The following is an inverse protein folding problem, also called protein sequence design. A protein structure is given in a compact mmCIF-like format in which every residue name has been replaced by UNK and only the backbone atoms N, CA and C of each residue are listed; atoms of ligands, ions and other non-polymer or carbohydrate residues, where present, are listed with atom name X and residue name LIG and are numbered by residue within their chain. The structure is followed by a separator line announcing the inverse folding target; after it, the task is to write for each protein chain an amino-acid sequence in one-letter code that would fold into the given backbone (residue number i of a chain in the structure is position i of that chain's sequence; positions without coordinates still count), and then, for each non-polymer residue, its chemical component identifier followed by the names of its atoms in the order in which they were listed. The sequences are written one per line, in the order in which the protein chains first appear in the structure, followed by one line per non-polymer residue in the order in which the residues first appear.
data_IF_481634140569
#
_entry.id   IF_481634140569
#
_cell.length_a   1.000
_cell.length_b   1.000
_cell.length_c   1.000
_cell.angle_alpha   90.00
_cell.angle_beta   90.00
_cell.angle_gamma   90.00
#
_symmetry.space_group_name_H-M   'P 1'
#
loop_
_entity.id
_entity.type
_entity.pdbx_description
1 polymer ?
#
# COMPACT_ATOMS: atom_id res chain seq x y z
N UNK A 1 29.35 -44.50 -66.30
CA UNK A 1 30.89 -43.94 -66.15
C UNK A 1 30.76 -43.77 -64.46
N UNK A 2 31.60 -44.57 -63.90
CA UNK A 2 32.29 -44.03 -62.67
C UNK A 2 31.76 -44.08 -61.72
N UNK A 3 31.14 -44.68 -60.54
CA UNK A 3 32.25 -45.47 -59.85
C UNK A 3 32.85 -44.44 -58.69
N UNK A 4 33.51 -44.08 -57.49
CA UNK A 4 32.87 -44.74 -56.50
C UNK A 4 33.24 -43.60 -55.27
N UNK A 5 33.10 -44.13 -54.32
CA UNK A 5 33.23 -44.62 -52.44
C UNK A 5 32.92 -44.28 -51.52
N UNK A 6 32.33 -45.06 -50.65
CA UNK A 6 32.97 -45.06 -49.29
C UNK A 6 33.43 -44.39 -48.58
N UNK A 7 32.99 -44.06 -47.17
CA UNK A 7 32.56 -44.67 -46.29
C UNK A 7 33.27 -44.60 -45.29
N UNK A 8 32.71 -44.99 -43.64
CA UNK A 8 33.67 -45.16 -42.33
C UNK A 8 33.79 -44.05 -41.83
N UNK A 9 34.22 -43.62 -40.43
CA UNK A 9 33.69 -43.84 -39.12
C UNK A 9 34.67 -43.49 -37.96
N UNK A 10 34.24 -43.31 -36.65
CA UNK A 10 35.24 -42.53 -35.61
C UNK A 10 35.65 -41.64 -35.41
N UNK A 11 35.94 -41.01 -34.11
CA UNK A 11 35.07 -41.04 -32.99
C UNK A 11 36.03 -40.19 -32.05
N UNK A 12 35.10 -39.69 -30.45
CA UNK A 12 35.59 -38.37 -29.90
C UNK A 12 36.06 -37.54 -30.26
N UNK A 13 36.60 -36.64 -29.51
CA UNK A 13 36.14 -35.82 -27.90
C UNK A 13 36.15 -34.82 -27.91
N UNK A 14 35.05 -34.71 -26.43
CA UNK A 14 35.28 -34.93 -25.24
C UNK A 14 35.65 -33.59 -24.68
N UNK A 15 34.58 -32.49 -24.23
CA UNK A 15 34.88 -31.17 -23.50
C UNK A 15 33.50 -31.15 -22.55
N UNK A 16 33.15 -31.40 -21.37
CA UNK A 16 32.23 -30.95 -20.60
C UNK A 16 32.56 -30.12 -20.05
N UNK A 17 32.04 -28.82 -20.09
CA UNK A 17 32.32 -27.57 -19.88
C UNK A 17 30.79 -27.50 -19.10
N UNK A 18 31.58 -27.73 -17.70
CA UNK A 18 30.33 -27.28 -16.07
C UNK A 18 30.42 -25.33 -16.71
N UNK A 19 29.22 -25.41 -17.29
CA UNK A 19 28.72 -23.63 -17.06
C UNK A 19 28.23 -24.02 -15.84
N UNK A 20 28.82 -23.75 -14.52
CA UNK A 20 27.98 -22.90 -13.19
C UNK A 20 27.35 -22.35 -13.50
N UNK A 21 26.04 -22.19 -13.35
CA UNK A 21 24.95 -21.55 -13.44
C UNK A 21 24.77 -20.33 -13.09
N UNK A 22 25.68 -19.46 -12.96
CA UNK A 22 25.48 -17.81 -12.28
C UNK A 22 23.91 -17.52 -12.94
N UNK A 23 23.34 -18.15 -12.10
CA UNK A 23 22.07 -16.94 -11.92
C UNK A 23 22.30 -15.92 -12.17
N UNK A 24 22.19 -14.67 -13.00
CA UNK A 24 22.20 -13.23 -12.84
C UNK A 24 21.55 -13.32 -11.84
N UNK A 25 22.30 -13.02 -10.78
CA UNK A 25 21.81 -11.74 -9.58
C UNK A 25 20.72 -10.55 -9.87
N UNK A 26 19.63 -10.77 -9.94
CA UNK A 26 18.42 -9.67 -10.43
C UNK A 26 19.53 -8.66 -9.79
N UNK A 27 19.85 -7.52 -11.05
CA UNK A 27 19.94 -6.37 -11.10
C UNK A 27 19.08 -5.60 -10.27
N UNK A 28 19.36 -5.20 -9.48
CA UNK A 28 18.05 -4.06 -8.43
C UNK A 28 17.31 -3.10 -9.54
N UNK A 29 15.73 -3.04 -9.59
CA UNK A 29 15.46 -2.25 -10.22
C UNK A 29 15.62 -0.58 -9.47
N UNK A 30 16.70 -0.30 -9.47
CA UNK A 30 17.55 1.32 -8.70
C UNK A 30 16.24 2.12 -9.25
N UNK A 31 15.79 2.86 -7.74
CA UNK A 31 15.43 4.22 -7.46
C UNK A 31 14.19 4.63 -8.56
N UNK A 32 13.84 3.85 -9.20
CA UNK A 32 13.12 4.48 -10.55
C UNK A 32 11.78 5.33 -10.23
N UNK A 33 11.64 6.73 -10.28
CA UNK A 33 10.57 7.56 -10.15
C UNK A 33 9.20 7.27 -10.97
N UNK A 34 8.64 6.60 -10.26
CA UNK A 34 7.20 6.40 -10.79
C UNK A 34 6.67 7.70 -10.80
N UNK A 35 6.09 8.32 -12.04
CA UNK A 35 5.24 9.24 -11.89
C UNK A 35 3.66 8.52 -12.58
N UNK A 36 3.14 9.08 -11.92
CA UNK A 36 1.18 8.74 -11.79
C UNK A 36 0.73 10.25 -12.24
N UNK A 37 0.33 10.14 -13.31
CA UNK A 37 -0.54 11.46 -13.88
C UNK A 37 -2.07 10.79 -13.20
N UNK A 38 -2.23 12.22 -12.71
CA UNK A 38 -3.56 11.94 -12.02
C UNK A 38 -4.31 12.51 -12.79
N UNK A 39 -5.96 12.20 -12.77
CA UNK A 39 -6.72 13.34 -13.37
C UNK A 39 -7.75 13.83 -12.50
N UNK A 40 -7.88 14.42 -11.62
CA UNK A 40 -9.35 14.80 -10.83
C UNK A 40 -10.16 15.60 -12.25
N UNK A 41 -11.78 14.76 -11.76
CA UNK A 41 -12.81 15.03 -13.05
C UNK A 41 -13.49 15.68 -11.73
N UNK A 42 -14.43 16.56 -11.95
CA UNK A 42 -15.79 16.89 -11.38
C UNK A 42 -16.79 16.97 -12.10
N UNK A 43 -17.76 15.84 -11.67
CA UNK A 43 -18.70 15.23 -11.98
C UNK A 43 -20.12 15.92 -11.66
N UNK A 44 -20.98 15.89 -12.53
CA UNK A 44 -22.10 16.60 -12.05
C UNK A 44 -23.77 15.59 -12.79
N UNK A 45 -24.84 15.60 -12.29
CA UNK A 45 -25.58 14.70 -12.36
C UNK A 45 -26.73 15.41 -13.27
N UNK A 46 -27.66 15.03 -13.91
CA UNK A 46 -28.58 15.70 -14.83
C UNK A 46 -29.66 16.35 -13.32
N UNK A 47 -29.91 15.62 -12.43
CA UNK A 47 -30.97 16.77 -11.13
C UNK A 47 -30.14 16.62 -10.01
N UNK A 48 -28.81 16.88 -10.08
CA UNK A 48 -27.79 17.71 -8.45
C UNK A 48 -26.44 18.21 -9.45
N UNK A 49 -26.28 19.15 -8.68
CA UNK A 49 -24.70 20.04 -9.12
C UNK A 49 -24.11 20.48 -7.63
N UNK A 50 -23.08 21.02 -8.13
CA UNK A 50 -22.55 21.68 -6.73
C UNK A 50 -23.10 22.52 -6.00
N UNK A 51 -23.21 22.34 -4.73
CA UNK A 51 -23.45 23.63 -4.23
C UNK A 51 -22.90 24.86 -3.97
N UNK A 52 -21.35 25.02 -4.41
CA UNK A 52 -20.69 25.52 -4.39
C UNK A 52 -19.17 25.70 -5.83
N UNK A 53 -19.60 25.57 -6.67
CA UNK A 53 -18.88 24.50 -7.95
C UNK A 53 -17.50 25.74 -7.73
N UNK A 54 -17.36 26.94 -7.72
CA UNK A 54 -16.09 27.56 -7.82
C UNK A 54 -15.07 27.00 -6.89
N UNK A 55 -15.65 27.11 -5.58
CA UNK A 55 -14.58 26.93 -4.38
C UNK A 55 -14.28 25.35 -4.64
N UNK A 56 -14.79 24.33 -4.96
CA UNK A 56 -14.80 22.67 -5.64
C UNK A 56 -13.71 23.10 -7.06
N UNK A 57 -13.71 23.88 -7.74
CA UNK A 57 -12.59 24.27 -9.14
C UNK A 57 -11.59 25.03 -8.09
N UNK A 58 -11.38 25.69 -7.04
CA UNK A 58 -10.50 26.38 -6.16
C UNK A 58 -9.75 25.50 -5.46
N UNK A 59 -10.56 24.69 -4.56
CA UNK A 59 -10.19 23.39 -4.06
C UNK A 59 -9.29 22.40 -4.02
N UNK A 60 -9.59 21.90 -5.65
CA UNK A 60 -9.25 20.72 -6.22
C UNK A 60 -8.04 20.67 -6.37
N UNK A 61 -7.26 21.54 -7.48
CA UNK A 61 -5.85 21.62 -7.23
C UNK A 61 -4.86 21.39 -6.19
N UNK A 62 -5.64 22.25 -4.81
CA UNK A 62 -4.90 22.18 -3.49
C UNK A 62 -4.53 20.94 -3.02
N UNK A 63 -5.81 20.40 -2.91
CA UNK A 63 -6.31 18.92 -2.44
C UNK A 63 -5.19 17.64 -2.95
N UNK A 64 -4.98 17.59 -4.13
CA UNK A 64 -4.36 16.69 -5.21
C UNK A 64 -3.18 16.83 -5.47
N UNK A 65 -2.29 18.57 -5.46
CA UNK A 65 -0.82 18.53 -6.27
C UNK A 65 -0.42 20.21 -5.62
N UNK A 66 -1.19 20.23 -4.68
CA UNK A 66 -1.07 21.78 -3.63
C UNK A 66 0.89 21.03 -3.00
N UNK A 67 1.22 22.42 -2.90
CA UNK A 67 3.10 22.47 -2.48
C UNK A 67 3.32 21.99 -1.23
N UNK A 68 2.11 22.12 -0.21
CA UNK A 68 1.52 22.45 1.36
C UNK A 68 1.38 20.40 1.49
N UNK A 69 1.61 20.65 3.37
CA UNK A 69 1.73 19.13 3.46
C UNK A 69 0.71 17.97 3.21
N UNK A 70 -0.39 18.96 3.38
CA UNK A 70 -1.98 18.40 2.90
C UNK A 70 -2.29 17.97 1.99
N UNK A 71 -1.71 18.18 0.73
CA UNK A 71 -2.01 17.61 -0.32
C UNK A 71 -1.63 15.72 -0.95
N UNK A 72 -2.38 15.03 -1.80
CA UNK A 72 -2.13 14.01 -2.38
C UNK A 72 -0.65 13.73 -3.18
N UNK A 73 0.08 14.68 -3.75
CA UNK A 73 1.30 14.45 -4.54
C UNK A 73 2.25 15.09 -3.35
N UNK A 74 2.45 16.04 -1.96
CA UNK A 74 3.06 15.85 -1.07
C UNK A 74 3.10 14.88 -0.10
N UNK A 75 2.09 14.29 0.21
CA UNK A 75 1.93 13.41 1.28
C UNK A 75 2.84 11.65 0.98
N UNK A 76 2.35 11.01 -0.80
CA UNK A 76 2.71 10.25 -1.60
C UNK A 76 4.41 10.66 -1.73
N UNK A 77 4.87 11.86 -1.87
CA UNK A 77 6.17 12.13 -2.62
C UNK A 77 7.38 11.77 -1.11
N UNK A 78 6.09 12.24 0.14
CA UNK A 78 6.98 12.01 1.65
C UNK A 78 6.98 10.65 2.10
N UNK A 79 6.37 9.71 2.05
CA UNK A 79 6.23 8.75 2.08
C UNK A 79 6.65 7.58 1.44
N UNK A 80 6.99 7.88 -0.02
CA UNK A 80 8.10 7.09 -1.12
C UNK A 80 9.35 7.59 -0.83
N UNK A 81 9.51 8.37 -0.31
CA UNK A 81 10.67 9.04 -0.45
C UNK A 81 11.27 9.40 -1.55
N UNK A 82 10.06 10.56 -2.89
CA UNK A 82 10.18 10.80 -4.01
C UNK A 82 10.27 10.00 -4.94
N UNK A 83 10.26 8.38 -4.53
CA UNK A 83 10.00 7.48 -5.09
C UNK A 83 8.90 7.23 -6.50
N UNK A 84 8.06 7.82 -5.74
CA UNK A 84 6.43 7.92 -6.19
C UNK A 84 5.76 9.85 -6.27
N UNK A 85 5.48 9.76 -7.57
CA UNK A 85 4.55 11.41 -7.52
C UNK A 85 3.40 11.32 -8.43
N UNK A 86 2.51 11.92 -7.25
CA UNK A 86 1.59 12.58 -7.94
C UNK A 86 1.24 13.59 -8.96
N UNK A 87 1.10 13.34 -10.36
CA UNK A 87 1.65 14.41 -10.82
C UNK A 87 -0.07 14.84 -12.13
N UNK A 88 -0.25 16.31 -12.29
CA UNK A 88 -1.49 16.25 -12.77
C UNK A 88 -1.55 15.66 -14.21
N UNK A 89 -2.21 15.33 -14.81
CA UNK A 89 -2.72 14.92 -16.13
C UNK A 89 -2.97 15.97 -16.98
N UNK A 90 -3.26 17.19 -17.09
CA UNK A 90 -3.82 18.20 -17.81
C UNK A 90 -3.44 19.51 -16.99
N UNK A 91 -3.11 20.57 -17.84
CA UNK A 91 -2.42 22.06 -17.10
C UNK A 91 -3.02 22.81 -15.90
N UNK A 92 -4.31 22.37 -15.92
CA UNK A 92 -5.93 23.06 -15.58
C UNK A 92 -5.55 22.24 -14.14
N UNK A 93 -4.72 21.31 -13.76
CA UNK A 93 -4.64 19.84 -12.78
C UNK A 93 -6.43 19.27 -11.88
N UNK A 94 -7.83 19.99 -13.09
CA UNK A 94 -8.26 19.19 -13.27
C UNK A 94 -9.36 19.57 -13.98
N UNK A 95 -10.46 18.63 -14.39
CA UNK A 95 -11.64 18.95 -15.23
C UNK A 95 -13.02 19.21 -15.15
N UNK A 96 -13.50 19.98 -16.03
CA UNK A 96 -15.39 20.07 -15.75
C UNK A 96 -15.68 21.33 -14.85
N UNK A 97 -17.00 21.22 -14.46
CA UNK A 97 -17.77 20.01 -14.31
C UNK A 97 -18.24 19.09 -15.41
N UNK A 98 -18.30 18.45 -16.07
CA UNK A 98 -18.94 17.37 -16.93
C UNK A 98 -20.14 17.14 -16.19
N UNK A 99 -21.18 17.51 -16.86
CA UNK A 99 -22.68 16.77 -16.70
C UNK A 99 -23.06 15.53 -17.49
N UNK A 100 -22.96 14.53 -16.52
CA UNK A 100 -22.88 12.68 -16.40
C UNK A 100 -24.93 12.93 -17.46
N UNK A 101 -25.27 12.26 -18.15
CA UNK A 101 -26.34 11.67 -18.75
C UNK A 101 -27.47 10.73 -17.83
N UNK A 102 -27.10 11.08 -16.49
CA UNK A 102 -27.90 9.80 -15.63
C UNK A 102 -28.18 10.55 -14.58
N UNK A 103 -29.26 10.75 -13.83
CA UNK A 103 -29.77 11.04 -12.76
C UNK A 103 -28.81 10.52 -11.18
N UNK A 104 -28.61 11.40 -10.30
CA UNK A 104 -27.88 11.30 -9.10
C UNK A 104 -28.03 9.61 -8.08
N UNK A 105 -27.09 9.05 -7.92
CA UNK A 105 -27.33 7.68 -7.24
C UNK A 105 -25.57 7.13 -7.21
N UNK A 106 -25.35 6.44 -6.36
CA UNK A 106 -24.40 5.19 -5.93
C UNK A 106 -23.90 4.73 -7.07
N UNK A 107 -24.34 4.52 -8.02
CA UNK A 107 -23.70 3.46 -9.27
C UNK A 107 -22.04 3.97 -9.74
N UNK A 108 -21.67 3.44 -8.75
CA UNK A 108 -20.03 4.00 -9.12
C UNK A 108 -19.75 3.54 -10.21
N UNK A 109 -19.98 2.77 -10.92
CA UNK A 109 -19.95 1.80 -12.28
C UNK A 109 -20.26 2.95 -13.50
N UNK A 110 -21.66 3.01 -13.49
CA UNK A 110 -22.55 3.79 -13.95
C UNK A 110 -21.33 5.33 -14.38
N UNK A 111 -21.47 5.75 -13.08
CA UNK A 111 -20.21 7.24 -12.76
C UNK A 111 -19.16 7.17 -14.04
N UNK A 112 -18.57 5.60 -13.08
CA UNK A 112 -17.11 6.12 -14.07
C UNK A 112 -17.32 5.49 -15.69
N UNK A 113 -18.26 4.76 -16.32
CA UNK A 113 -18.54 4.45 -17.63
C UNK A 113 -19.05 5.97 -18.23
N UNK A 114 -19.61 6.34 -17.55
CA UNK A 114 -19.96 7.42 -18.53
C UNK A 114 -19.12 8.73 -18.13
N UNK A 115 -18.14 9.00 -16.99
CA UNK A 115 -16.70 9.52 -16.92
C UNK A 115 -15.82 9.33 -17.48
N UNK A 116 -15.61 7.94 -18.07
CA UNK A 116 -14.29 7.54 -19.05
C UNK A 116 -15.33 8.09 -20.86
N UNK A 117 -16.47 7.96 -20.77
CA UNK A 117 -17.14 8.19 -22.01
C UNK A 117 -17.01 9.61 -22.17
N UNK A 118 -17.03 10.20 -21.14
CA UNK A 118 -16.92 11.80 -21.47
C UNK A 118 -15.88 12.55 -22.25
N UNK A 119 -14.79 11.58 -21.13
CA UNK A 119 -13.27 12.61 -21.30
C UNK A 119 -12.50 11.29 -22.93
N UNK A 120 -13.03 10.37 -23.37
CA UNK A 120 -12.50 9.73 -24.39
C UNK A 120 -13.37 11.11 -25.45
N UNK A 121 -14.60 11.19 -25.54
CA UNK A 121 -15.44 12.23 -26.49
C UNK A 121 -14.62 13.77 -26.22
N UNK A 122 -13.77 13.99 -25.54
CA UNK A 122 -12.86 15.00 -25.25
C UNK A 122 -11.04 14.64 -26.20
N UNK A 123 -11.11 13.29 -26.09
CA UNK A 123 -9.74 12.86 -27.39
C UNK A 123 -8.67 12.37 -25.44
N UNK A 124 -9.41 12.37 -24.65
CA UNK A 124 -8.81 11.74 -23.28
C UNK A 124 -8.76 10.21 -23.57
N UNK A 125 -8.02 9.28 -22.61
CA UNK A 125 -7.85 8.20 -23.08
C UNK A 125 -7.17 7.64 -21.63
N UNK A 126 -7.50 6.43 -20.86
CA UNK A 126 -6.86 5.92 -19.75
C UNK A 126 -5.79 5.28 -20.03
N UNK A 127 -4.22 5.30 -19.34
CA UNK A 127 -3.27 4.81 -19.96
C UNK A 127 -2.19 5.84 -21.22
N UNK A 128 -3.18 6.31 -22.26
CA UNK A 128 -2.52 6.84 -23.56
C UNK A 128 -2.08 8.92 -22.63
N UNK A 129 -3.16 9.27 -22.13
CA UNK A 129 -2.81 10.90 -21.28
C UNK A 129 -2.85 10.91 -19.85
N UNK A 130 -3.82 10.29 -18.89
CA UNK A 130 -4.07 9.41 -17.55
C UNK A 130 -3.83 8.39 -17.35
N UNK A 131 -3.19 8.21 -15.70
CA UNK A 131 -2.69 6.69 -14.81
C UNK A 131 -3.79 6.38 -14.29
N UNK A 132 -4.32 7.90 -13.37
CA UNK A 132 -5.00 7.55 -12.43
C UNK A 132 -6.60 8.73 -12.59
N UNK A 133 -7.43 8.28 -12.31
CA UNK A 133 -9.08 9.25 -12.62
C UNK A 133 -9.82 9.27 -11.04
N UNK A 134 -9.77 10.09 -11.14
CA UNK A 134 -10.58 10.38 -9.78
C UNK A 134 -11.89 11.00 -9.81
N UNK A 135 -13.34 10.70 -9.62
CA UNK A 135 -14.44 10.97 -10.08
C UNK A 135 -15.38 12.15 -8.64
N UNK A 136 -14.98 13.68 -8.77
CA UNK A 136 -15.18 14.35 -7.78
C UNK A 136 -16.55 14.55 -8.23
N UNK A 137 -18.03 14.44 -7.15
CA UNK A 137 -19.51 14.29 -7.45
C UNK A 137 -20.27 15.00 -6.20
N UNK A 138 -21.75 15.72 -6.21
CA UNK A 138 -22.48 16.47 -5.36
C UNK A 138 -22.91 15.30 -4.75
N UNK A 139 -22.23 15.62 -3.37
CA UNK A 139 -23.02 13.84 -2.77
C UNK A 139 -24.59 14.32 -1.98
N UNK A 140 -25.07 15.40 -2.39
CA UNK A 140 -26.50 15.79 -2.06
C UNK A 140 -27.99 14.93 -2.56
N UNK A 141 -27.49 14.20 -2.81
CA UNK A 141 -28.49 13.28 -4.10
C UNK A 141 -28.36 11.87 -4.30
N UNK A 142 -26.62 11.55 -4.24
CA UNK A 142 -26.24 10.00 -4.55
C UNK A 142 -26.72 9.26 -3.71
N UNK A 143 -26.78 9.89 -2.31
CA UNK A 143 -26.89 8.53 -1.22
C UNK A 143 -25.99 7.42 -0.93
N UNK A 144 -24.66 7.70 -1.33
CA UNK A 144 -23.59 6.92 -0.82
C UNK A 144 -23.49 7.12 0.72
N UNK A 145 -23.00 6.05 1.04
CA UNK A 145 -22.80 5.90 2.39
C UNK A 145 -21.27 6.01 2.87
N UNK A 146 -20.54 5.87 2.14
CA UNK A 146 -19.17 6.28 1.67
C UNK A 146 -19.11 7.48 1.60
N UNK A 147 -17.74 8.28 2.03
CA UNK A 147 -17.17 10.25 1.56
C UNK A 147 -16.21 9.46 0.47
N UNK A 148 -15.52 8.15 0.28
CA UNK A 148 -14.44 7.91 -0.47
C UNK A 148 -15.08 6.23 -1.17
N UNK A 149 -14.74 6.05 -2.72
CA UNK A 149 -14.15 4.73 -2.82
C UNK A 149 -13.03 4.31 -3.46
N UNK A 150 -12.21 3.57 -3.69
CA UNK A 150 -11.35 3.43 -4.44
C UNK A 150 -11.26 2.01 -5.15
N UNK A 151 -10.49 1.50 -6.40
CA UNK A 151 -10.45 0.50 -6.55
C UNK A 151 -9.47 -0.37 -6.56
N UNK A 152 -9.55 -1.51 -5.84
CA UNK A 152 -8.74 -2.38 -5.29
C UNK A 152 -7.61 -3.51 -5.63
N UNK A 153 -6.78 -3.53 -6.43
CA UNK A 153 -5.54 -2.13 -6.83
C UNK A 153 -6.74 -1.49 -8.25
N UNK A 154 -6.12 -0.72 -8.42
CA UNK A 154 -6.56 -0.09 -9.96
C UNK A 154 -6.20 1.11 -9.86
N UNK A 155 -7.15 1.90 -10.64
CA UNK A 155 -6.55 3.24 -11.31
C UNK A 155 -7.86 4.45 -11.04
N UNK A 156 -8.95 3.68 -10.11
CA UNK A 156 -10.07 4.69 -9.79
C UNK A 156 -10.49 5.12 -8.90
N UNK A 157 -10.56 6.40 -8.46
CA UNK A 157 -10.85 6.86 -7.31
C UNK A 157 -12.72 7.72 -7.35
N UNK A 158 -13.46 7.78 -6.47
CA UNK A 158 -14.91 8.28 -6.37
C UNK A 158 -14.93 9.38 -5.46
N UNK A 159 -15.05 10.25 -5.25
CA UNK A 159 -14.69 11.15 -4.19
C UNK A 159 -17.06 11.63 -3.89
N UNK A 160 -17.15 11.09 -3.14
CA UNK A 160 -18.39 11.46 -2.85
C UNK A 160 -18.76 13.26 -1.76
N UNK A 161 -18.59 14.13 -2.87
CA UNK A 161 -17.96 15.33 -1.73
C UNK A 161 -19.47 16.04 -1.27
N UNK A 162 -19.24 16.23 0.04
CA UNK A 162 -19.71 16.98 0.92
C UNK A 162 -18.91 18.28 0.94
N UNK A 163 -20.10 19.76 0.79
CA UNK A 163 -19.45 20.76 1.12
C UNK A 163 -18.51 21.67 -0.20
N UNK A 164 -17.02 21.36 0.13
CA UNK A 164 -16.45 22.30 -0.72
C UNK A 164 -15.15 21.57 -1.35
N UNK A 165 -14.37 20.54 -0.18
CA UNK A 165 -13.07 19.63 -0.54
C UNK A 165 -13.29 18.68 0.39
N UNK A 166 -12.70 17.70 -0.44
CA UNK A 166 -12.57 16.66 0.78
C UNK A 166 -11.63 16.11 1.01
N UNK A 167 -10.43 17.18 1.24
CA UNK A 167 -9.51 16.93 2.17
C UNK A 167 -8.65 15.71 1.93
N UNK A 168 -7.12 15.49 2.07
CA UNK A 168 -6.60 14.51 1.92
C UNK A 168 -6.59 13.18 2.38
N UNK A 169 -7.19 13.58 3.54
CA UNK A 169 -7.64 12.32 4.71
C UNK A 169 -9.03 11.25 3.67
N UNK A 170 -9.68 11.41 2.77
CA UNK A 170 -10.39 10.71 2.04
C UNK A 170 -9.56 10.33 0.72
N UNK A 171 -9.21 11.83 0.01
CA UNK A 171 -8.77 11.30 -1.24
C UNK A 171 -7.12 10.53 -1.33
N UNK A 172 -6.38 10.58 0.08
CA UNK A 172 -5.53 9.81 0.13
C UNK A 172 -5.68 8.40 0.30
N UNK A 173 -6.77 8.64 1.67
CA UNK A 173 -7.22 6.66 1.87
C UNK A 173 -7.88 5.72 0.31
N UNK A 174 -8.54 6.39 -0.55
CA UNK A 174 -8.92 6.03 -1.81
C UNK A 174 -7.88 5.93 -2.59
N UNK A 175 -6.96 6.60 -2.74
CA UNK A 175 -5.62 6.09 -3.61
C UNK A 175 -5.12 5.29 -2.88
N UNK A 176 -4.61 5.33 -1.59
CA UNK A 176 -3.96 4.10 -1.21
C UNK A 176 -5.07 2.62 -1.60
N UNK A 177 -6.13 2.68 -1.72
CA UNK A 177 -7.08 1.60 -2.34
C UNK A 177 -6.27 0.77 -3.61
N UNK A 178 -5.68 2.46 -4.74
CA UNK A 178 -5.56 2.46 -6.04
C UNK A 178 -3.93 1.19 -5.78
N UNK A 179 -3.28 1.52 -5.44
CA UNK A 179 -1.73 0.33 -4.72
C UNK A 179 -2.02 -0.50 -4.35
N UNK A 180 -3.40 -0.89 -4.35
CA UNK A 180 -3.86 -2.43 -3.33
C UNK A 180 -3.38 -2.73 -2.00
N UNK A 181 -3.72 -1.36 -1.18
CA UNK A 181 -4.08 -1.69 -0.18
C UNK A 181 -5.62 -1.78 0.61
N UNK A 182 -5.87 -2.61 1.61
CA UNK A 182 -7.23 -2.72 1.83
C UNK A 182 -6.93 -1.71 3.29
N UNK A 183 -8.79 -1.82 4.01
CA UNK A 183 -8.76 -1.15 5.47
C UNK A 183 -7.64 -2.24 6.20
N UNK A 184 -6.98 -0.81 6.96
CA UNK A 184 -6.19 -1.79 7.65
C UNK A 184 -6.35 -2.28 8.81
N UNK A 185 -6.97 -3.42 9.35
CA UNK A 185 -7.79 -4.10 10.88
C UNK A 185 -7.01 -3.73 11.80
N UNK A 186 -7.17 -3.92 12.89
CA UNK A 186 -6.55 -4.19 14.31
C UNK A 186 -6.88 -5.77 15.00
N UNK A 187 -6.26 -6.43 15.66
CA UNK A 187 -6.15 -7.50 16.47
C UNK A 187 -6.19 -7.55 18.02
N UNK A 188 -6.52 -8.01 18.92
CA UNK A 188 -6.46 -7.75 20.31
C UNK A 188 -5.78 -8.98 20.54
N UNK A 189 -4.56 -9.20 20.74
CA UNK A 189 -3.88 -10.26 21.21
C UNK A 189 -2.98 -10.66 22.43
N UNK A 190 -4.11 -10.73 23.43
CA UNK A 190 -3.94 -10.88 25.09
C UNK A 190 -2.99 -11.79 25.55
N UNK A 191 -1.77 -10.96 26.17
CA UNK A 191 -0.44 -11.25 26.84
C UNK A 191 0.65 -11.45 25.33
N UNK A 192 0.26 -10.55 24.55
CA UNK A 192 1.13 -10.93 22.97
C UNK A 192 1.33 -12.29 22.51
N UNK A 193 -0.10 -13.46 22.68
CA UNK A 193 -0.36 -14.56 22.23
C UNK A 193 -0.72 -14.30 20.76
N UNK A 194 -0.06 -14.63 19.75
CA UNK A 194 -0.96 -14.50 18.51
C UNK A 194 -1.66 -15.85 17.97
N UNK A 195 -1.89 -16.85 18.92
CA UNK A 195 -2.87 -17.83 18.65
C UNK A 195 -4.43 -17.13 18.31
N UNK A 196 -4.81 -16.65 19.79
CA UNK A 196 -6.32 -16.97 20.10
C UNK A 196 -6.37 -15.13 19.87
N UNK A 197 -6.40 -14.30 19.05
CA UNK A 197 -6.19 -12.71 18.85
C UNK A 197 -7.85 -12.71 18.10
N UNK A 198 -8.23 -11.75 18.91
CA UNK A 198 -9.62 -11.24 18.27
C UNK A 198 -9.81 -9.72 17.51
N UNK A 199 -10.44 -9.77 16.45
CA UNK A 199 -10.62 -8.69 15.68
C UNK A 199 -11.23 -7.17 16.31
N UNK A 200 -11.03 -6.50 16.29
CA UNK A 200 -10.94 -4.86 16.82
C UNK A 200 -11.15 -3.91 15.85
N UNK A 201 -11.83 -3.52 14.74
CA UNK A 201 -11.87 -2.35 14.39
C UNK A 201 -11.05 -2.02 13.88
N UNK A 202 -10.22 -0.99 13.49
CA UNK A 202 -9.06 -0.23 12.51
C UNK A 202 -7.78 -0.24 13.33
N UNK A 203 -6.91 0.23 13.00
CA UNK A 203 -5.24 0.68 13.36
C UNK A 203 -5.48 1.58 13.86
N UNK A 204 -5.76 2.60 13.58
CA UNK A 204 -4.89 4.09 13.39
C UNK A 204 -3.92 3.79 13.10
N UNK A 205 -3.16 3.36 13.05
CA UNK A 205 -2.01 2.94 12.71
C UNK A 205 -0.80 3.72 11.19
N UNK A 206 -1.78 3.64 10.45
CA UNK A 206 -1.93 4.16 9.15
C UNK A 206 -3.23 4.94 8.65
N UNK A 207 -2.94 5.71 7.34
CA UNK A 207 -3.69 6.09 6.55
C UNK A 207 -5.21 5.54 6.59
N UNK A 208 -4.64 4.38 6.25
CA UNK A 208 -5.91 3.09 5.45
C UNK A 208 -6.40 2.57 6.94
N UNK A 209 -5.61 2.38 8.62
CA UNK A 209 -6.33 2.26 9.43
C UNK A 209 -7.22 3.33 9.85
N UNK A 210 -7.77 4.16 9.40
CA UNK A 210 -8.44 5.66 9.85
C UNK A 210 -7.45 6.58 10.65
N UNK A 211 -5.87 6.41 11.22
CA UNK A 211 -4.93 7.35 11.87
C UNK A 211 -4.98 8.76 11.09
N UNK A 212 -5.29 9.04 9.65
CA UNK A 212 -5.11 9.99 8.82
C UNK A 212 -3.98 10.11 8.46
N UNK A 213 -3.77 11.54 7.80
CA UNK A 213 -2.56 11.70 6.84
C UNK A 213 -1.02 11.97 7.91
N UNK A 214 -1.24 12.37 9.47
CA UNK A 214 -0.25 12.63 10.44
C UNK A 214 0.29 10.69 10.71
N UNK A 215 -0.44 9.48 10.05
CA UNK A 215 -0.09 8.20 11.01
C UNK A 215 0.54 8.00 9.56
N UNK A 216 0.35 8.31 8.46
CA UNK A 216 1.28 7.95 7.03
C UNK A 216 1.19 6.29 6.80
N UNK A 217 1.68 6.02 6.47
CA UNK A 217 2.03 4.35 6.24
C UNK A 217 2.74 3.47 7.16
N UNK A 218 2.09 2.02 7.10
CA UNK A 218 2.85 0.77 7.84
C UNK A 218 3.74 0.56 6.97
N UNK A 219 5.06 -0.17 7.61
CA UNK A 219 5.87 -1.28 7.25
C UNK A 219 5.18 -2.28 5.80
N UNK A 220 3.97 -2.71 6.10
CA UNK A 220 3.24 -3.23 5.19
C UNK A 220 2.78 -3.58 3.93
N UNK A 221 2.30 -1.74 4.36
CA UNK A 221 1.57 -0.94 3.35
C UNK A 221 2.50 -0.42 2.38
N UNK A 222 3.80 0.28 3.10
CA UNK A 222 4.90 0.53 2.42
C UNK A 222 5.56 -0.64 1.16
N UNK A 223 5.94 -1.60 2.00
CA UNK A 223 6.27 -2.71 1.10
C UNK A 223 5.40 -3.68 0.27
N UNK A 224 4.17 -3.50 0.31
CA UNK A 224 2.91 -3.55 -0.41
C UNK A 224 3.56 -2.70 -1.83
N UNK A 225 3.79 -1.23 -1.49
CA UNK A 225 3.66 -0.32 -2.80
C UNK A 225 5.48 -0.36 -3.17
N UNK A 226 6.03 -0.59 -3.09
CA UNK A 226 7.89 -1.13 -3.36
C UNK A 226 8.24 -0.01 -2.76
N UNK A 227 7.85 1.02 -1.45
CA UNK A 227 8.87 2.08 -0.83
C UNK A 227 9.45 1.15 0.50
N UNK A 228 10.19 0.39 0.56
CA UNK A 228 11.02 -0.27 1.34
C UNK A 228 11.81 -0.57 0.54
N UNK A 229 13.38 -1.09 0.66
CA UNK A 229 14.43 -1.62 -0.31
C UNK A 229 14.13 -2.83 0.43
N UNK A 230 14.77 -3.90 -0.43
CA UNK A 230 15.52 -4.82 0.34
C UNK A 230 16.52 -4.74 1.80
N UNK A 231 17.16 -3.83 1.52
CA UNK A 231 18.22 -3.38 2.55
C UNK A 231 17.43 -2.21 3.85
N UNK A 232 16.35 -2.24 3.08
CA UNK A 232 15.31 -1.24 4.59
C UNK A 232 14.55 -2.18 5.31
N UNK A 233 14.15 -3.41 4.50
CA UNK A 233 13.00 -4.29 4.83
C UNK A 233 13.61 -6.07 4.60
N UNK A 234 14.60 -6.24 6.20
CA UNK A 234 15.39 -7.07 6.75
C UNK A 234 14.23 -8.35 6.66
N UNK A 235 14.27 -9.75 5.83
CA UNK A 235 13.83 -10.98 5.41
C UNK A 235 14.77 -11.88 6.60
N UNK A 236 14.10 -12.36 7.94
CA UNK A 236 14.29 -13.11 8.93
C UNK A 236 14.52 -14.01 8.80
N UNK A 237 15.67 -14.67 8.85
CA UNK A 237 15.90 -15.77 7.99
C UNK A 237 16.61 -16.81 9.96
N UNK A 238 17.01 -16.08 10.53
CA UNK A 238 17.83 -16.79 11.76
C UNK A 238 17.16 -15.82 12.85
N UNK A 239 17.25 -16.44 14.18
CA UNK A 239 17.23 -15.14 15.20
C UNK A 239 18.15 -14.77 15.67
N UNK A 240 18.13 -13.76 16.24
CA UNK A 240 19.02 -12.75 16.86
C UNK A 240 18.49 -11.55 17.27
N UNK A 241 19.52 -10.60 17.69
CA UNK A 241 19.14 -9.03 17.72
C UNK A 241 19.64 -8.30 16.50
N UNK A 242 17.82 -7.36 16.36
CA UNK A 242 18.31 -6.68 15.21
C UNK A 242 18.00 -5.06 15.46
N UNK A 243 18.72 -4.13 14.95
CA UNK A 243 18.68 -2.37 15.37
C UNK A 243 17.78 -2.56 13.92
N UNK A 244 15.99 -1.57 14.21
CA UNK A 244 15.72 -1.16 13.82
C UNK A 244 15.78 0.69 13.57
N UNK A 245 15.11 1.57 12.89
CA UNK A 245 15.33 3.14 13.03
C UNK A 245 13.92 3.38 13.04
N UNK A 246 13.76 4.33 12.42
CA UNK A 246 11.68 4.94 12.36
C UNK A 246 11.94 4.39 10.83
N UNK A 247 10.36 4.07 10.76
CA UNK A 247 9.70 3.66 9.57
C UNK A 247 9.86 5.23 8.25
N UNK A 248 9.55 6.16 9.04
CA UNK A 248 9.63 7.20 7.87
C UNK A 248 10.96 8.36 8.21
N UNK A 249 10.76 8.60 7.16
CA UNK A 249 12.19 9.54 7.38
C UNK A 249 13.15 9.45 6.91
N UNK A 250 14.55 10.12 6.64
CA UNK A 250 15.91 10.20 5.65
C UNK A 250 16.56 9.05 6.39
N UNK A 251 17.49 9.03 5.26
CA UNK A 251 18.64 7.99 5.07
C UNK A 251 18.45 6.11 5.04
N UNK A 252 19.41 5.73 5.38
CA UNK A 252 19.61 3.94 5.11
C UNK A 252 19.50 3.69 6.86
N UNK A 253 19.10 2.03 6.22
CA UNK A 253 19.15 1.14 7.53
C UNK A 253 17.62 0.70 7.69
N UNK A 254 17.87 -0.43 8.73
CA UNK A 254 16.46 -1.35 8.47
C UNK A 254 15.21 -1.08 9.20
N UNK A 255 14.20 -0.67 8.42
CA UNK A 255 12.76 0.17 9.15
C UNK A 255 11.79 -0.81 9.30
N UNK A 256 12.13 -2.34 8.65
CA UNK A 256 11.02 -3.30 8.83
C UNK A 256 11.64 -4.90 8.96
N UNK A 257 11.20 -5.99 9.69
CA UNK A 257 11.64 -6.96 9.86
C UNK A 257 10.31 -7.55 9.37
N UNK A 258 10.95 -8.58 8.62
CA UNK A 258 10.24 -9.34 7.45
C UNK A 258 10.15 -11.01 8.10
N UNK A 259 9.62 -11.46 9.47
CA UNK A 259 10.04 -13.17 10.05
C UNK A 259 8.45 -13.46 9.77
N UNK A 260 9.04 -15.03 8.84
CA UNK A 260 8.41 -16.27 8.72
C UNK A 260 7.44 -16.64 9.98
N UNK A 261 5.64 -16.70 9.46
CA UNK A 261 4.92 -17.27 10.75
C UNK A 261 4.19 -18.12 10.24
N UNK A 262 4.52 -19.74 10.24
CA UNK A 262 4.04 -20.46 9.10
C UNK A 262 3.59 -20.61 7.82
N UNK A 263 2.51 -20.14 7.15
CA UNK A 263 1.78 -19.59 6.12
C UNK A 263 1.81 -17.88 5.82
N UNK A 264 1.90 -17.50 7.70
CA UNK A 264 2.01 -16.07 7.24
C UNK A 264 3.40 -15.11 7.33
N UNK A 265 3.03 -13.98 7.17
CA UNK A 265 4.09 -12.74 7.50
C UNK A 265 4.00 -12.38 8.79
N UNK A 266 4.75 -12.03 9.46
CA UNK A 266 5.24 -11.29 10.86
C UNK A 266 5.74 -10.27 10.14
N UNK A 267 5.15 -8.84 10.64
CA UNK A 267 6.07 -7.35 10.11
C UNK A 267 6.16 -7.21 11.42
N UNK A 268 7.24 -6.57 11.44
CA UNK A 268 7.64 -5.61 13.05
C UNK A 268 7.91 -4.09 12.60
N UNK A 269 7.65 -3.05 13.05
CA UNK A 269 8.44 -1.77 12.29
C UNK A 269 8.87 -1.24 13.31
N UNK A 270 9.47 0.48 13.50
CA UNK A 270 9.50 0.71 14.62
C UNK A 270 9.11 2.21 13.85
N UNK A 271 8.44 3.30 14.62
CA UNK A 271 7.57 4.28 14.69
C UNK A 271 8.04 5.11 15.81
N UNK A 272 8.67 6.69 15.03
CA UNK A 272 8.61 7.53 15.78
C UNK A 272 8.71 8.54 14.56
N UNK A 273 8.45 10.20 15.70
CA UNK A 273 8.45 11.72 14.69
C UNK A 273 9.55 12.02 13.41
N UNK A 274 8.83 11.78 12.16
CA UNK A 274 9.67 12.09 10.86
C UNK A 274 9.22 13.14 9.91
N UNK A 275 8.83 14.39 9.93
CA UNK A 275 8.96 14.84 8.42
C UNK A 275 7.20 15.38 8.69
N UNK A 276 6.48 15.04 8.65
CA UNK A 276 4.64 15.28 8.54
C UNK A 276 4.20 14.44 9.08
N UNK A 277 5.02 12.55 9.81
CA UNK A 277 4.18 12.03 10.39
C UNK A 277 5.00 11.54 11.54
N UNK A 278 3.61 10.65 11.91
CA UNK A 278 4.28 9.56 13.42
C UNK A 278 4.68 11.28 14.94
N UNK A 279 4.10 11.97 14.84
CA UNK A 279 3.93 13.12 16.05
C UNK A 279 3.35 12.30 17.28
N UNK A 280 2.05 11.70 16.80
CA UNK A 280 1.04 11.02 17.98
C UNK A 280 1.31 9.22 17.87
N UNK A 281 2.30 8.87 17.18
CA UNK A 281 2.74 7.80 17.38
C UNK A 281 4.39 7.07 17.73
N UNK A 282 4.78 6.17 18.65
CA UNK A 282 5.84 5.77 19.21
C UNK A 282 5.86 4.30 19.01
N UNK A 283 6.67 4.19 19.12
CA UNK A 283 7.44 2.31 19.79
C UNK A 283 7.42 1.27 18.18
N UNK A 284 7.58 -0.01 19.06
CA UNK A 284 7.75 -0.73 18.02
C UNK A 284 6.05 -1.75 17.78
N UNK A 285 5.69 -1.79 16.45
CA UNK A 285 4.56 -1.77 16.37
C UNK A 285 4.52 -3.36 15.08
N UNK A 286 3.85 -4.69 15.85
CA UNK A 286 4.18 -5.44 14.84
C UNK A 286 2.55 -5.40 14.15
N UNK A 287 2.66 -6.23 12.76
CA UNK A 287 1.04 -6.94 11.81
C UNK A 287 1.25 -7.99 11.13
N UNK A 288 0.11 -9.12 11.94
CA UNK A 288 -0.05 -9.98 11.04
C UNK A 288 -0.16 -10.25 9.24
N UNK A 289 0.56 -10.41 8.50
CA UNK A 289 0.34 -10.27 7.22
C UNK A 289 0.10 -11.81 6.03
N UNK A 290 -1.44 -11.78 6.24
CA UNK A 290 -1.81 -13.27 5.82
C UNK A 290 -1.49 -13.74 4.43
N UNK A 291 -0.87 -15.22 4.45
CA UNK A 291 -0.75 -15.97 3.31
C UNK A 291 0.32 -14.80 2.39
N UNK A 292 1.31 -13.98 2.56
CA UNK A 292 1.86 -12.99 2.54
C UNK A 292 1.14 -12.08 1.40
N UNK A 293 0.11 -11.31 1.36
CA UNK A 293 -0.49 -10.49 1.30
C UNK A 293 -0.64 -8.94 2.30
N UNK A 294 0.26 -8.28 2.08
CA UNK A 294 1.00 -7.22 2.42
C UNK A 294 -0.01 -5.81 2.30
N UNK A 295 -0.88 -5.83 1.28
CA UNK A 295 -2.20 -5.28 1.27
C UNK A 295 -3.06 -5.74 2.23
N UNK A 296 -3.58 -6.63 2.82
CA UNK A 296 -4.14 -7.09 4.19
C UNK A 296 -3.18 -7.46 5.39
N UNK A 297 -2.97 -6.61 5.73
CA UNK A 297 -2.10 -6.69 6.88
C UNK A 297 -3.15 -6.32 8.28
N UNK A 298 -2.75 -6.67 9.05
CA UNK A 298 -3.29 -6.22 10.51
C UNK A 298 -3.23 -5.99 12.00
N UNK A 299 -2.85 -5.03 12.35
CA UNK A 299 -2.05 -4.48 13.70
C UNK A 299 -2.26 -5.36 14.70
N UNK A 300 -1.11 -5.69 15.88
CA UNK A 300 -1.22 -6.53 16.86
C UNK A 300 -0.94 -5.46 17.70
N UNK A 301 -2.65 -5.60 18.82
CA UNK A 301 -2.27 -4.77 19.43
C UNK A 301 -2.57 -5.42 20.90
N UNK A 302 -1.24 -5.54 21.49
CA UNK A 302 -1.47 -6.35 22.94
C UNK A 302 -1.81 -5.97 23.98
N UNK A 303 -2.75 -4.83 23.98
CA UNK A 303 -3.27 -4.14 25.01
C UNK A 303 -4.44 -4.66 25.66
N UNK A 304 -4.64 -4.56 27.07
CA UNK A 304 -6.22 -5.16 27.63
C UNK A 304 -7.54 -4.52 27.66
N UNK A 305 -6.67 -3.09 26.64
CA UNK A 305 -8.40 -2.19 26.41
C UNK A 305 -8.12 -1.70 25.14
N UNK A 306 -9.48 -1.49 24.34
CA UNK A 306 -9.17 -0.43 23.48
C UNK A 306 -8.64 1.08 23.53
N UNK A 307 -7.30 1.30 23.14
CA UNK A 307 -6.74 2.57 23.43
C UNK A 307 -5.81 2.96 22.61
N UNK A 308 -6.33 3.33 21.02
CA UNK A 308 -5.41 3.60 20.24
C UNK A 308 -5.07 5.38 19.88
N UNK A 309 -4.49 5.46 18.83
CA UNK A 309 -4.25 7.12 19.02
C UNK A 309 -5.75 7.86 18.47
N UNK A 310 -6.47 7.48 18.27
CA UNK A 310 -7.75 8.24 17.83
C UNK A 310 -9.13 7.98 19.34
N UNK A 311 -8.78 7.77 20.34
CA UNK A 311 -9.16 7.94 21.69
C UNK A 311 -8.32 8.47 22.73
N UNK A 312 -7.37 9.65 22.43
CA UNK A 312 -6.99 10.03 22.91
C UNK A 312 -5.37 9.26 24.53
N UNK A 313 -5.69 8.29 23.10
CA UNK A 313 -4.23 7.25 24.23
C UNK A 313 -2.93 7.76 23.86
N UNK A 314 -2.17 7.69 24.80
CA UNK A 314 -0.74 7.77 24.67
C UNK A 314 0.28 6.91 22.97
N UNK A 315 0.93 7.94 22.78
CA UNK A 315 1.67 7.94 21.19
C UNK A 315 2.19 6.18 21.25
N UNK A 316 2.58 5.42 22.46
CA UNK A 316 3.09 4.09 22.48
C UNK A 316 2.22 3.38 23.14
N UNK A 317 1.02 3.67 23.23
CA UNK A 317 -0.19 2.65 23.83
C UNK A 317 -0.53 1.18 23.66
N UNK A 318 -0.18 0.99 22.53
CA UNK A 318 -0.14 0.01 21.84
C UNK A 318 0.93 -0.83 20.88
N UNK A 319 1.96 -0.24 21.43
CA UNK A 319 3.40 -0.29 21.03
C UNK A 319 3.53 -1.90 21.94
N UNK A 320 4.53 -2.79 21.43
CA UNK A 320 4.42 -4.07 21.60
C UNK A 320 6.08 -4.20 22.70
N UNK A 321 5.51 -5.01 23.75
CA UNK A 321 7.09 -5.50 24.33
C UNK A 321 7.58 -6.76 24.10
N UNK A 322 6.85 -7.90 23.83
CA UNK A 322 6.75 -8.92 23.49
C UNK A 322 5.25 -9.57 22.60
N UNK A 323 5.67 -10.20 22.07
CA UNK A 323 4.90 -11.30 21.20
C UNK A 323 5.40 -12.84 20.73
N UNK A 324 4.34 -13.10 21.10
CA UNK A 324 4.81 -15.04 20.46
C UNK A 324 3.68 -15.69 19.94
N UNK A 325 3.75 -16.69 18.62
CA UNK A 325 3.36 -17.48 17.99
C UNK A 325 3.74 -18.93 18.31
N UNK A 326 2.88 -19.93 19.22
CA UNK A 326 3.38 -20.75 19.79
C UNK A 326 3.06 -21.76 18.55
N UNK A 327 2.66 -21.35 17.65
CA UNK A 327 1.95 -22.15 16.85
C UNK A 327 3.47 -22.47 15.65
N UNK A 328 3.72 -21.49 14.98
CA UNK A 328 4.71 -21.67 14.22
C UNK A 328 6.20 -21.45 14.91
N UNK A 329 6.25 -21.02 16.45
CA UNK A 329 7.06 -20.90 17.21
C UNK A 329 8.20 -19.86 17.30
N UNK A 330 7.60 -18.39 16.72
CA UNK A 330 8.37 -17.55 16.79
C UNK A 330 7.45 -16.46 17.92
N UNK A 331 9.11 -15.96 18.44
CA UNK A 331 8.89 -15.00 19.30
C UNK A 331 9.72 -13.65 19.16
N UNK A 332 9.43 -12.58 19.20
CA UNK A 332 9.46 -11.46 19.06
C UNK A 332 9.73 -10.35 21.04
N UNK A 333 10.43 -9.88 20.92
CA UNK A 333 10.83 -8.73 22.45
C UNK A 333 11.36 -7.52 22.09
N UNK A 334 10.92 -6.66 22.26
CA UNK A 334 11.84 -5.10 22.56
C UNK A 334 12.99 -5.37 23.48
N UNK A 335 14.47 -5.04 23.18
CA UNK A 335 15.13 -4.56 23.99
C UNK A 335 15.43 -3.64 24.17
N UNK A 336 15.24 -2.27 23.74
CA UNK A 336 15.26 -0.90 23.95
C UNK A 336 14.93 -0.45 22.72
N UNK A 337 14.30 0.74 23.15
CA UNK A 337 13.75 1.80 21.89
C UNK A 337 13.55 3.02 22.47
N UNK A 338 13.77 4.43 21.59
CA UNK A 338 13.64 5.79 21.92
C UNK A 338 14.98 5.74 20.81
N UNK A 339 14.69 7.43 20.63
CA UNK A 339 15.71 8.42 20.16
C UNK A 339 16.58 7.95 18.70
N UNK A 340 15.23 8.14 17.80
CA UNK A 340 14.85 7.15 16.58
C UNK A 340 15.27 5.88 15.90
N UNK A 341 15.12 5.12 17.09
CA UNK A 341 16.09 3.70 16.84
C UNK A 341 15.33 2.81 17.88
N UNK A 342 15.27 1.02 17.98
CA UNK A 342 14.67 0.35 18.28
C UNK A 342 15.54 -1.07 18.01
N UNK A 343 15.94 -1.63 19.74
CA UNK A 343 16.73 -3.47 19.12
C UNK A 343 15.57 -4.27 19.35
N UNK A 344 15.43 -5.14 18.78
CA UNK A 344 14.15 -5.87 18.21
C UNK A 344 14.74 -7.19 18.23
N UNK A 345 14.75 -7.98 19.04
CA UNK A 345 14.47 -9.28 19.13
C UNK A 345 14.20 -10.62 18.95
N UNK A 346 14.58 -11.37 17.65
CA UNK A 346 14.02 -12.31 17.30
C UNK A 346 14.37 -13.39 17.44
N UNK A 347 13.18 -14.81 17.98
CA UNK A 347 13.54 -15.86 17.99
C UNK A 347 12.37 -16.84 16.87
N UNK A 348 13.42 -17.75 16.44
CA UNK A 348 12.75 -18.69 15.35
C UNK A 348 12.73 -20.35 15.96
N UNK A 349 12.06 -21.29 14.91
CA UNK A 349 12.04 -22.38 15.87
C UNK A 349 11.63 -22.99 17.06
N UNK A 350 11.81 -22.41 17.96
CA UNK A 350 11.62 -21.90 19.62
C UNK A 350 12.98 -22.00 20.33
N UNK A 351 13.54 -21.57 19.58
CA UNK A 351 14.62 -21.17 20.43
C UNK A 351 14.36 -20.10 21.51
N UNK A 352 15.52 -19.81 22.36
CA UNK A 352 15.27 -18.81 23.65
C UNK A 352 15.48 -17.39 23.11
N UNK A 353 14.47 -16.72 23.24
CA UNK A 353 15.19 -15.28 23.38
C UNK A 353 16.35 -14.54 24.31
N UNK A 354 16.90 -15.39 24.73
CA UNK A 354 18.31 -15.30 25.62
C UNK A 354 19.28 -15.83 24.46
N UNK A 355 18.83 -16.67 23.83
CA UNK A 355 20.13 -17.41 23.06
C UNK A 355 20.20 -16.73 21.88
N UNK A 356 18.95 -15.59 21.16
CA UNK A 356 19.52 -14.44 20.25
C UNK A 356 20.98 -13.78 20.73
N UNK A 357 21.75 -14.32 19.85
CA UNK A 357 22.92 -13.41 20.08
C UNK A 357 22.69 -12.27 18.79
N UNK A 358 23.66 -10.96 19.00
CA UNK A 358 23.49 -9.89 18.13
C UNK A 358 23.65 -10.60 16.40
N UNK A 359 23.04 -10.20 15.94
CA UNK A 359 22.97 -10.58 14.40
C UNK A 359 24.11 -9.88 13.59
N UNK A 360 25.22 -10.60 12.66
CA UNK A 360 26.28 -11.09 12.69
C UNK A 360 26.18 -9.49 11.48
N UNK A 361 26.67 -8.49 11.90
CA UNK A 361 27.06 -6.96 11.09
C UNK A 361 27.20 -7.63 9.71
N UNK A 362 26.09 -7.14 8.49
CA UNK A 362 27.20 -7.52 7.63
C UNK A 362 28.02 -6.94 6.73
N UNK A 363 29.26 -7.75 6.34
CA UNK A 363 30.75 -6.76 6.39
C UNK A 363 30.97 -6.28 5.42
N UNK A 364 30.25 -4.66 4.91
CA UNK A 364 30.89 -3.84 4.10
C UNK A 364 32.17 -4.12 3.41
N UNK A 365 32.38 -4.45 1.93
CA UNK A 365 33.74 -4.48 1.69
C UNK A 365 34.39 -3.05 2.05
N UNK A 366 35.66 -2.90 2.65
CA UNK A 366 36.91 -1.58 2.98
C UNK A 366 36.58 -0.75 1.86
N UNK A 367 35.93 0.14 2.20
CA UNK A 367 36.30 1.49 0.93
C UNK A 367 38.22 1.64 1.03
N UNK A 368 37.95 2.09 -0.23
CA UNK A 368 39.33 2.87 -0.12
C UNK A 368 39.91 3.49 0.86
N UNK A 369 40.79 4.56 1.25
CA UNK A 369 40.54 5.29 1.68
C UNK A 369 41.08 6.48 1.77
N UNK A 370 40.44 7.33 2.01
CA UNK A 370 40.25 8.90 1.51
C UNK A 370 41.13 9.94 2.69
N UNK A 371 42.39 9.85 2.19
CA UNK A 371 43.21 11.27 2.99
C UNK A 371 42.97 12.15 2.61
N UNK A 372 42.03 12.55 2.94
CA UNK A 372 41.65 14.55 3.21
C UNK A 372 41.74 15.13 4.34
N UNK A 373 42.62 16.10 4.58
CA UNK A 373 42.20 16.92 5.65
C UNK A 373 41.61 17.88 4.98
N UNK A 374 41.14 19.21 5.56
CA UNK A 374 41.28 20.56 5.97
C UNK A 374 40.19 20.97 7.13
N UNK A 375 40.55 22.60 7.25
CA UNK A 375 40.58 22.61 8.32
C UNK A 375 39.22 24.33 9.24
N UNK A 376 38.53 24.05 9.82
CA UNK A 376 37.78 25.19 10.29
C UNK A 376 37.18 26.13 10.23
N UNK A 377 36.05 26.82 11.68
CA UNK A 377 35.79 28.04 11.62
C UNK A 377 34.47 28.95 10.97
N UNK A 378 33.82 29.66 11.76
CA UNK A 378 32.65 30.41 11.40
C UNK A 378 31.32 30.12 12.16
N UNK A 379 31.80 30.84 13.43
CA UNK A 379 30.33 31.41 14.41
C UNK A 379 29.53 32.33 13.33
N UNK A 380 28.35 31.97 14.08
CA UNK A 380 26.76 33.14 13.48
C UNK A 380 25.72 32.92 13.83
N UNK A 381 24.98 32.99 15.17
CA UNK A 381 24.04 32.90 15.81
C UNK A 381 23.36 34.87 15.60
N UNK A 382 22.09 35.28 15.83
CA UNK A 382 20.94 34.95 16.40
C UNK A 382 19.45 35.08 15.64
N UNK A 383 18.50 34.66 16.20
CA UNK A 383 17.17 34.81 17.01
C UNK A 383 16.12 35.07 15.64
N UNK A 384 14.57 34.60 15.65
CA UNK A 384 13.88 35.10 14.91
C UNK A 384 12.58 34.03 15.42
N UNK A 385 11.98 35.19 16.02
CA UNK A 385 10.46 34.39 17.00
C UNK A 385 9.25 35.01 16.25
N UNK A 386 8.00 33.61 16.91
CA UNK A 386 6.29 34.03 16.57
C UNK A 386 6.00 33.04 15.35
N UNK A 387 5.03 32.26 15.58
CA UNK A 387 3.93 32.43 17.15
C UNK A 387 3.13 30.70 16.80
N UNK A 388 2.14 30.65 17.36
CA UNK A 388 1.50 29.83 17.94
C UNK A 388 -0.29 30.34 17.52
N UNK A 389 -0.70 29.21 16.72
CA UNK A 389 -2.07 29.16 16.41
C UNK A 389 -2.62 28.09 16.55
N UNK A 390 -3.69 28.07 17.69
CA UNK A 390 -4.78 26.89 18.14
C UNK A 390 -5.58 26.94 17.39
N UNK A 391 -5.74 25.51 16.29
CA UNK A 391 -7.15 24.92 16.07
C UNK A 391 -7.46 23.81 16.66
N UNK A 392 -8.38 23.31 16.98
CA UNK A 392 -9.17 22.27 17.49
C UNK A 392 -9.61 21.80 16.73
N UNK A 393 -8.72 19.88 16.58
CA UNK A 393 -9.20 18.65 15.94
C UNK A 393 -10.35 18.47 16.37
N UNK A 394 -11.64 18.45 15.67
CA UNK A 394 -12.43 18.01 16.19
C UNK A 394 -13.06 16.60 15.62
N UNK A 395 -12.71 15.06 15.80
CA UNK A 395 -13.23 14.09 15.95
C UNK A 395 -14.37 13.76 15.07
N UNK A 396 -14.66 13.47 13.88
CA UNK A 396 -16.16 12.90 13.44
C UNK A 396 -15.46 10.75 13.92
N UNK A 397 -16.18 10.12 14.20
CA UNK A 397 -16.30 8.98 14.80
C UNK A 397 -16.19 8.06 13.27
N UNK A 398 -15.24 7.15 13.21
CA UNK A 398 -15.31 6.03 12.18
C UNK A 398 -16.93 5.03 12.80
N UNK A 399 -17.79 4.76 12.18
CA UNK A 399 -18.20 3.44 12.44
C UNK A 399 -17.89 2.28 11.07
N UNK A 400 -18.01 1.25 11.76
CA UNK A 400 -17.81 0.37 11.46
C UNK A 400 -17.74 0.55 9.59
N UNK A 401 -17.21 -0.01 8.52
CA UNK A 401 -17.68 -0.21 7.21
C UNK A 401 -17.17 -1.40 6.91
N UNK A 402 -18.20 -2.03 6.32
CA UNK A 402 -17.85 -3.22 6.01
C UNK A 402 -16.80 -3.20 4.18
N UNK A 403 -16.66 -4.83 3.92
CA UNK A 403 -15.45 -4.17 2.84
C UNK A 403 -15.91 -4.31 1.51
N UNK A 404 -15.96 -2.66 1.04
CA UNK A 404 -16.44 -1.78 0.23
C UNK A 404 -15.39 -1.79 -1.25
N UNK A 405 -14.47 -2.65 -2.02
CA UNK A 405 -13.70 -3.30 -2.32
C UNK A 405 -14.07 -2.97 -3.81
N UNK A 406 -14.38 -2.15 -4.65
CA UNK A 406 -15.21 -2.03 -6.30
C UNK A 406 -13.82 -2.56 -7.01
N UNK A 407 -14.12 -3.55 -7.81
CA UNK A 407 -13.24 -4.51 -8.88
C UNK A 407 -13.57 -3.38 -10.34
N UNK A 408 -12.64 -2.19 -10.60
CA UNK A 408 -12.77 -1.31 -11.50
C UNK A 408 -12.90 -2.32 -13.13
N UNK A 409 -14.19 -2.78 -13.12
CA UNK A 409 -14.60 -2.78 -14.97
C UNK A 409 -14.21 -2.07 -15.82
N UNK A 410 -13.11 -2.08 -16.44
CA UNK A 410 -12.48 -1.57 -17.91
C UNK A 410 -13.09 -2.24 -18.96
N UNK A 411 -14.26 -1.67 -20.03
CA UNK A 411 -14.79 -2.55 -20.99
C UNK A 411 -13.78 -2.95 -21.98
N UNK A 412 -12.16 -2.33 -22.04
CA UNK A 412 -11.25 -2.86 -22.72
C UNK A 412 -11.10 -4.24 -22.84
N UNK A 413 -11.30 -4.87 -21.56
CA UNK A 413 -10.95 -6.53 -21.23
C UNK A 413 -12.51 -7.78 -21.73
N UNK A 414 -12.31 -8.58 -22.50
CA UNK A 414 -12.98 -9.88 -22.27
C UNK A 414 -12.56 -10.82 -21.38
N UNK A 415 -13.86 -10.92 -19.94
CA UNK A 415 -13.70 -11.79 -18.99
C UNK A 415 -13.41 -13.10 -19.45
N UNK A 416 -12.13 -13.50 -19.47
CA UNK A 416 -11.94 -15.09 -19.48
C UNK A 416 -11.93 -15.82 -18.13
N UNK A 417 -13.49 -16.43 -17.90
CA UNK A 417 -13.70 -16.77 -16.29
C UNK A 417 -12.93 -18.19 -16.17
N UNK A 418 -11.54 -18.12 -15.32
CA UNK A 418 -11.56 -19.17 -15.26
C UNK A 418 -12.48 -20.12 -14.01
N UNK A 419 -13.10 -20.95 -14.40
CA UNK A 419 -14.25 -21.43 -14.25
C UNK A 419 -13.80 -23.29 -14.04
N UNK A 420 -12.88 -23.61 -13.07
CA UNK A 420 -12.14 -24.87 -12.78
C UNK A 420 -12.82 -25.70 -11.73
N UNK A 421 -14.01 -26.59 -12.16
CA UNK A 421 -14.22 -27.38 -11.60
C UNK A 421 -14.59 -28.81 -11.85
N UNK A 422 -13.96 -29.98 -11.84
CA UNK A 422 -14.24 -31.12 -12.48
C UNK A 422 -15.56 -32.36 -12.00
N UNK A 423 -16.08 -32.75 -13.23
CA UNK A 423 -17.14 -33.77 -12.96
C UNK A 423 -16.82 -34.80 -14.07
N UNK A 424 -16.17 -35.80 -13.82
CA UNK A 424 -16.36 -36.97 -14.76
C UNK A 424 -17.27 -37.54 -14.36
N UNK A 425 -18.14 -38.14 -15.05
CA UNK A 425 -19.22 -39.85 -15.19
C UNK A 425 -20.04 -39.75 -16.13
N UNK A 426 -19.34 -41.11 -16.51
CA UNK A 426 -20.14 -42.13 -17.91
C UNK A 426 -21.54 -41.37 -18.40
N UNK A 427 -21.52 -41.85 -19.81
CA UNK A 427 -22.54 -41.37 -20.88
C UNK A 427 -23.27 -42.86 -20.78
N UNK A 428 -24.94 -43.22 -21.13
CA UNK A 428 -25.41 -43.93 -21.51
C UNK A 428 -26.58 -43.68 -22.33
N UNK A 429 -26.81 -44.16 -23.54
CA UNK A 429 -27.74 -43.49 -24.66
C UNK A 429 -28.93 -43.60 -24.75
N UNK A 430 -29.95 -42.64 -25.10
CA UNK A 430 -31.22 -42.89 -25.47
C UNK A 430 -31.28 -42.16 -27.03
N UNK A 431 -31.69 -43.58 -28.31
CA UNK A 431 -32.13 -42.84 -29.42
C UNK A 431 -33.07 -43.09 -29.29
N UNK A 432 -34.35 -42.11 -30.49
CA UNK A 432 -35.79 -42.56 -30.86
C UNK A 432 -36.39 -41.41 -30.47
N UNK A 433 -37.32 -40.41 -31.27
CA UNK A 433 -38.21 -40.15 -31.27
C UNK A 433 -39.00 -39.95 -32.89
N UNK A 434 -40.04 -40.65 -33.29
CA UNK A 434 -40.24 -41.01 -34.55
C UNK A 434 -40.76 -40.10 -35.59
N UNK A 435 -40.26 -39.80 -36.56
CA UNK A 435 -41.52 -38.93 -38.32
C UNK A 435 -42.51 -39.61 -38.40
N UNK A 436 -43.39 -38.83 -38.38
CA UNK A 436 -44.66 -39.12 -39.16
C UNK A 436 -45.85 -38.39 -38.53
N UNK A 437 -46.76 -37.56 -39.41
CA UNK A 437 -47.23 -37.92 -40.61
C UNK A 437 -47.58 -36.44 -41.41
N UNK A 438 -47.43 -36.00 -42.93
CA UNK A 438 -47.84 -36.46 -43.66
C UNK A 438 -49.34 -35.57 -44.34
N UNK A 439 -48.89 -35.30 -45.80
CA UNK A 439 -49.53 -34.10 -46.47
C UNK A 439 -49.79 -32.39 -45.96
N UNK A 440 -50.13 -31.67 -47.28
CA UNK A 440 -50.26 -32.23 -48.42
C UNK A 440 -48.75 -32.51 -48.98
#
# INVERSE_FOLDING_TARGET
MKTSALGRIALATGITALTAGFFPATAHADDAVVERRTLPVLVEFTDSSFQYPDKVKESTPDTYFGTKKDSLASFYSELSRGRYRVVPAVDEQYLGPIKLSMAASCNHGEINSQTQKALAEQGLVRGEDYDSLSMVFPAQKTGCDWAGLGSVPGPYTWINLYGTASGLGVVGHEFGHNLGLGHQTRSMCTDGDLVDCEANGTSAKSMMGGGGPAAGLSAPEMIRAGWLSDSETVKVAKSGTYTLRSLHGEGSGTRALDIPMGKDRLVVEYRHEAGSVDQDIEGVHAYRVPEGNYGSSTLIDTTEANKTAGNDAPADADAITSVTDRTSKVSVAVASSGDGRAEVKVSLNGEGLSTAADTPKETAAPAPAHTGTDTDAGDGLPDGTEAQGDIKKQAAAAEDSEDLAATGGDSSTLPLAAGGAALVVVGAGALVLVRRRKRA
#
